data_IF_677855057139
#
_entry.id   IF_677855057139
#
_cell.length_a   1.000
_cell.length_b   1.000
_cell.length_c   1.000
_cell.angle_alpha   90.00
_cell.angle_beta   90.00
_cell.angle_gamma   90.00
#
_symmetry.space_group_name_H-M   'P 1'
#
loop_
_entity.id
_entity.type
_entity.pdbx_description
1 polymer ?
#
# COMPACT_ATOMS: atom_id res chain seq x y z
N UNK A 1 -0.96 12.86 -11.68
CA UNK A 1 -1.98 13.02 -11.02
C UNK A 1 -3.29 12.46 -12.62
N UNK A 2 -3.04 12.21 -13.49
CA UNK A 2 -3.51 11.70 -14.47
C UNK A 2 -3.74 10.05 -14.99
N UNK A 3 -3.11 9.50 -13.95
CA UNK A 3 -3.08 7.99 -13.75
C UNK A 3 -4.12 7.48 -13.04
N UNK A 4 -4.25 8.08 -11.81
CA UNK A 4 -5.52 7.60 -10.94
C UNK A 4 -6.77 7.65 -11.45
N UNK A 5 -7.18 8.50 -12.02
CA UNK A 5 -8.77 8.26 -13.04
C UNK A 5 -8.74 7.77 -14.02
N UNK A 6 -7.45 7.38 -14.70
CA UNK A 6 -7.81 6.38 -15.60
C UNK A 6 -8.35 4.67 -14.83
N UNK A 7 -7.60 4.30 -13.54
CA UNK A 7 -7.95 3.22 -12.99
C UNK A 7 -8.98 3.15 -12.38
N UNK A 8 -9.96 3.75 -12.22
CA UNK A 8 -10.96 4.38 -11.04
C UNK A 8 -12.29 4.05 -12.21
N UNK A 9 -12.30 4.13 -13.63
CA UNK A 9 -13.12 4.02 -14.50
C UNK A 9 -13.33 2.68 -14.99
N UNK A 10 -12.57 2.12 -15.00
CA UNK A 10 -12.33 0.61 -16.10
C UNK A 10 -13.28 -0.48 -14.64
N UNK A 11 -13.18 -0.40 -14.08
CA UNK A 11 -13.74 -1.59 -12.26
C UNK A 11 -15.35 -0.56 -11.85
N UNK A 12 -16.00 0.59 -12.11
CA UNK A 12 -17.08 0.60 -11.15
C UNK A 12 -18.11 0.70 -12.56
N UNK A 13 -18.42 0.05 -13.62
CA UNK A 13 -19.29 0.09 -14.12
C UNK A 13 -20.29 1.21 -14.44
N UNK A 14 -20.07 2.54 -13.97
CA UNK A 14 -20.98 4.28 -13.76
C UNK A 14 -21.59 4.28 -15.24
N UNK A 15 -22.76 4.43 -15.01
CA UNK A 15 -23.53 4.41 -16.32
C UNK A 15 -23.43 6.30 -16.35
N UNK A 16 -22.36 6.55 -16.40
CA UNK A 16 -22.09 8.47 -16.50
C UNK A 16 -22.15 8.94 -18.07
N UNK A 17 -22.45 10.02 -18.80
CA UNK A 17 -21.61 10.75 -19.77
C UNK A 17 -20.87 11.77 -19.31
N UNK A 18 -19.84 10.69 -19.92
CA UNK A 18 -18.27 12.14 -19.92
C UNK A 18 -18.23 13.09 -21.62
N UNK A 19 -18.10 14.52 -20.15
CA UNK A 19 -17.97 15.81 -21.15
C UNK A 19 -16.99 16.14 -20.86
N UNK A 20 -16.75 16.57 -22.05
CA UNK A 20 -15.32 17.79 -21.84
C UNK A 20 -15.08 18.78 -22.61
N UNK A 21 -14.91 20.26 -22.06
CA UNK A 21 -15.28 21.21 -22.72
C UNK A 21 -13.65 21.48 -23.30
N UNK A 22 -13.70 22.02 -24.97
CA UNK A 22 -12.46 22.40 -25.17
C UNK A 22 -11.91 23.82 -25.27
N UNK A 23 -10.87 24.42 -25.04
CA UNK A 23 -10.84 25.96 -25.19
C UNK A 23 -10.97 26.21 -26.28
N UNK A 24 -11.58 27.74 -26.30
CA UNK A 24 -11.06 28.06 -27.94
C UNK A 24 -9.67 28.20 -28.55
N UNK A 25 -9.14 28.45 -28.10
CA UNK A 25 -7.29 28.14 -28.41
C UNK A 25 -7.00 26.78 -29.29
N UNK A 26 -7.49 25.81 -28.54
CA UNK A 26 -7.33 24.56 -29.36
C UNK A 26 -8.45 23.78 -30.25
N UNK A 27 -9.53 24.66 -30.16
CA UNK A 27 -10.49 24.30 -31.25
C UNK A 27 -10.50 24.79 -32.60
N UNK A 28 -10.55 23.87 -33.18
CA UNK A 28 -10.43 24.12 -34.98
C UNK A 28 -11.56 25.06 -35.59
N UNK A 29 -12.51 25.96 -34.63
CA UNK A 29 -13.34 26.44 -35.26
C UNK A 29 -13.79 27.62 -34.30
N UNK A 30 -12.41 27.69 -33.01
CA UNK A 30 -12.31 29.28 -32.33
C UNK A 30 -13.20 29.66 -31.45
N UNK A 31 -14.43 28.61 -31.38
CA UNK A 31 -15.10 28.51 -30.32
C UNK A 31 -14.98 27.52 -29.19
N UNK A 32 -15.56 27.71 -27.85
CA UNK A 32 -15.21 26.13 -27.20
C UNK A 32 -16.20 25.42 -27.37
N UNK A 33 -16.07 24.20 -27.85
CA UNK A 33 -16.57 22.69 -28.29
C UNK A 33 -16.47 21.76 -27.20
N UNK A 34 -17.73 21.23 -26.86
CA UNK A 34 -18.21 20.22 -26.05
C UNK A 34 -18.06 18.99 -26.61
N UNK A 35 -17.06 17.91 -25.89
CA UNK A 35 -16.72 16.38 -27.03
C UNK A 35 -17.54 15.52 -25.34
N UNK A 36 -18.16 14.71 -26.05
CA UNK A 36 -18.95 13.45 -25.23
C UNK A 36 -17.81 12.55 -25.18
N UNK A 37 -17.21 12.03 -24.69
CA UNK A 37 -16.51 10.99 -24.66
C UNK A 37 -16.74 9.39 -24.31
N UNK A 38 -16.37 8.80 -25.33
CA UNK A 38 -16.90 7.82 -25.33
C UNK A 38 -15.44 6.40 -24.89
N UNK A 39 -15.68 5.63 -23.94
CA UNK A 39 -14.40 4.74 -23.85
C UNK A 39 -15.18 3.52 -23.83
N UNK A 40 -14.16 3.20 -24.64
CA UNK A 40 -14.18 1.25 -25.22
C UNK A 40 -13.07 0.71 -24.44
N UNK A 41 -14.18 -0.56 -23.81
CA UNK A 41 -12.82 -1.15 -22.60
C UNK A 41 -12.24 -1.55 -24.06
N UNK A 42 -10.53 -1.60 -23.68
CA UNK A 42 -9.43 -2.35 -24.82
C UNK A 42 -9.52 -3.83 -24.24
N UNK A 43 -9.46 -4.20 -25.03
CA UNK A 43 -9.25 -6.36 -24.76
C UNK A 43 -7.94 -6.47 -24.48
N UNK A 44 -6.90 -5.30 -24.82
CA UNK A 44 -5.97 -5.80 -24.17
C UNK A 44 -5.52 -5.86 -22.65
N UNK A 45 -5.58 -6.84 -21.63
CA UNK A 45 -5.39 -5.89 -20.59
C UNK A 45 -3.57 -5.84 -20.38
N UNK A 46 -3.95 -4.21 -19.84
CA UNK A 46 -2.66 -3.49 -19.03
C UNK A 46 -2.44 -4.59 -17.95
N UNK A 47 -0.88 -5.00 -18.13
CA UNK A 47 -1.10 -5.96 -16.74
C UNK A 47 -0.96 -5.34 -15.81
N UNK A 48 -1.75 -5.91 -14.73
CA UNK A 48 -1.69 -5.57 -12.99
C UNK A 48 -1.93 -7.01 -12.74
N UNK A 49 -0.56 -6.47 -12.28
CA UNK A 49 0.35 -7.71 -11.21
C UNK A 49 -0.49 -7.73 -9.99
N UNK A 50 -1.71 -8.57 -9.43
CA UNK A 50 -2.53 -8.63 -8.44
C UNK A 50 -1.82 -9.41 -7.56
N UNK A 51 -1.10 -9.61 -6.64
CA UNK A 51 -0.81 -10.78 -5.70
C UNK A 51 -2.24 -10.65 -4.49
N UNK A 52 -2.54 -11.96 -5.03
CA UNK A 52 -3.42 -12.25 -3.80
C UNK A 52 -2.91 -13.30 -2.88
N UNK A 53 -2.18 -12.68 -1.70
CA UNK A 53 -2.07 -13.15 -0.60
C UNK A 53 -3.00 -13.65 0.25
N UNK A 54 -3.20 -15.27 0.42
CA UNK A 54 -4.02 -15.85 1.36
C UNK A 54 -3.81 -15.27 2.59
N UNK A 55 -4.51 -14.18 3.47
CA UNK A 55 -3.92 -13.96 4.90
C UNK A 55 -4.85 -14.84 5.46
N UNK A 56 -4.13 -15.48 6.01
CA UNK A 56 -4.03 -16.70 6.71
C UNK A 56 -4.45 -16.31 8.08
N UNK A 57 -5.74 -17.07 8.47
CA UNK A 57 -6.40 -16.37 9.99
C UNK A 57 -5.54 -16.06 10.85
N UNK A 58 -5.81 -15.24 11.17
CA UNK A 58 -4.83 -14.03 12.39
C UNK A 58 -3.94 -15.34 13.27
N UNK A 59 -2.60 -15.31 12.58
CA UNK A 59 -1.33 -16.09 13.00
C UNK A 59 -1.35 -15.17 14.88
N UNK A 60 -2.00 -16.15 15.47
CA UNK A 60 -1.64 -15.60 16.86
C UNK A 60 0.04 -14.74 17.03
N UNK A 61 -0.15 -13.59 17.20
CA UNK A 61 0.78 -13.13 17.18
C UNK A 61 2.34 -13.70 18.39
N UNK A 62 2.88 -13.79 17.71
CA UNK A 62 3.90 -14.46 17.91
C UNK A 62 5.02 -13.66 18.67
N UNK A 63 4.24 -13.18 20.32
CA UNK A 63 5.18 -12.31 21.07
C UNK A 63 6.20 -13.22 21.61
N UNK A 64 7.65 -12.96 21.46
CA UNK A 64 8.46 -12.89 22.52
C UNK A 64 7.35 -13.32 24.01
N UNK A 65 8.44 -14.95 24.48
CA UNK A 65 7.14 -15.48 25.42
C UNK A 65 7.43 -14.52 27.13
N UNK A 66 7.89 -13.36 26.82
CA UNK A 66 8.03 -12.41 27.85
C UNK A 66 7.58 -10.98 27.40
N UNK A 67 6.80 -10.79 26.83
CA UNK A 67 6.38 -9.61 26.34
C UNK A 67 4.58 -8.96 26.63
N UNK A 68 4.76 -8.38 27.33
CA UNK A 68 2.88 -7.72 27.54
C UNK A 68 2.42 -6.54 26.53
N UNK A 69 1.66 -7.00 25.70
CA UNK A 69 1.33 -5.62 24.72
C UNK A 69 -0.09 -5.55 24.97
N UNK A 70 -0.38 -4.07 25.38
CA UNK A 70 -1.18 -3.25 25.32
C UNK A 70 -1.99 -3.37 24.63
N UNK A 71 -3.48 -2.92 23.90
CA UNK A 71 -4.20 -3.11 22.83
C UNK A 71 -3.80 -2.21 21.90
N UNK A 72 -2.86 -1.23 22.45
CA UNK A 72 -2.61 0.12 21.51
C UNK A 72 -1.43 -0.29 20.87
N UNK A 73 -0.58 -1.05 21.44
CA UNK A 73 0.70 -1.93 20.95
C UNK A 73 0.57 -2.82 20.08
N UNK A 74 -0.81 -3.19 20.21
CA UNK A 74 -1.24 -4.71 19.67
C UNK A 74 -1.59 -4.13 17.41
N UNK A 75 -2.18 -3.16 17.99
CA UNK A 75 -2.11 -2.98 16.33
C UNK A 75 -1.23 -2.30 15.45
N UNK A 76 0.09 -1.72 16.62
CA UNK A 76 1.28 -1.60 15.69
C UNK A 76 2.17 -2.44 16.01
N UNK A 77 1.94 -3.85 16.34
CA UNK A 77 2.11 -5.01 15.96
C UNK A 77 1.79 -5.74 14.77
N UNK A 78 0.38 -5.46 14.79
CA UNK A 78 -0.01 -5.89 13.25
C UNK A 78 0.29 -5.23 12.23
N UNK A 79 0.59 -3.71 12.42
CA UNK A 79 1.05 -2.95 11.30
C UNK A 79 2.04 -3.30 11.27
N UNK A 80 3.16 -4.20 11.77
CA UNK A 80 4.19 -4.37 11.25
C UNK A 80 4.45 -5.90 10.28
N UNK A 81 3.42 -6.42 10.69
CA UNK A 81 3.61 -8.00 9.71
C UNK A 81 3.93 -7.52 8.80
N UNK A 82 2.73 -7.03 7.65
CA UNK A 82 2.80 -6.53 6.45
C UNK A 82 4.37 -6.27 6.02
N UNK A 83 4.60 -5.34 6.80
CA UNK A 83 6.20 -5.02 5.93
C UNK A 83 7.48 -5.88 6.63
N UNK A 84 7.28 -6.51 7.65
CA UNK A 84 7.89 -7.98 7.52
C UNK A 84 8.05 -8.77 6.60
N UNK A 85 7.02 -9.34 6.05
CA UNK A 85 7.12 -10.24 4.67
C UNK A 85 7.45 -9.81 3.37
N UNK A 86 7.55 -8.50 3.70
CA UNK A 86 8.14 -7.52 2.06
C UNK A 86 9.46 -7.74 1.80
N UNK A 87 10.25 -7.84 3.37
CA UNK A 87 11.69 -7.62 3.63
C UNK A 87 11.96 -6.21 3.08
N UNK A 88 11.39 -5.44 2.86
CA UNK A 88 11.28 -3.64 2.96
C UNK A 88 12.24 -3.14 3.74
N UNK A 89 12.71 -2.27 4.28
CA UNK A 89 13.72 -1.22 4.71
C UNK A 89 12.48 -0.47 5.72
N UNK A 90 12.60 -0.85 6.82
CA UNK A 90 11.69 -0.19 7.65
C UNK A 90 12.25 0.49 8.99
N UNK A 91 11.49 1.95 9.17
CA UNK A 91 11.93 2.88 10.40
C UNK A 91 10.98 2.63 11.09
N UNK A 92 11.34 2.85 11.77
CA UNK A 92 11.22 2.50 13.90
C UNK A 92 11.45 3.96 14.53
N UNK A 93 9.91 4.12 15.07
CA UNK A 93 9.90 5.59 15.61
C UNK A 93 8.85 5.48 17.04
N UNK A 94 10.14 6.51 17.79
CA UNK A 94 8.76 6.67 19.21
C UNK A 94 10.48 6.71 20.44
N UNK A 95 9.41 7.50 21.68
CA UNK A 95 10.77 7.83 22.57
C UNK A 95 11.68 6.94 23.08
N UNK A 96 12.47 7.02 23.91
CA UNK A 96 13.48 6.59 24.63
C UNK A 96 12.96 5.32 25.58
N UNK A 97 13.05 4.14 25.15
CA UNK A 97 12.35 2.98 26.46
C UNK A 97 10.92 2.41 26.10
N UNK A 98 10.74 3.03 24.61
CA UNK A 98 9.48 2.41 24.37
C UNK A 98 9.54 0.97 23.71
N UNK A 99 10.52 0.26 23.58
CA UNK A 99 10.97 -1.18 23.50
C UNK A 99 10.94 -1.24 21.60
N UNK A 100 11.44 -0.20 20.99
CA UNK A 100 11.65 -0.37 19.53
C UNK A 100 12.85 -1.60 19.37
N UNK A 101 13.49 -1.93 20.09
CA UNK A 101 14.25 -3.22 19.73
C UNK A 101 13.89 -4.49 20.04
N UNK A 102 12.34 -4.53 20.70
CA UNK A 102 11.86 -5.41 20.33
C UNK A 102 10.54 -5.15 19.48
N UNK A 103 10.61 -4.32 18.78
CA UNK A 103 9.77 -4.41 17.62
C UNK A 103 10.62 -4.91 16.41
N UNK A 104 11.92 -4.20 16.17
CA UNK A 104 12.95 -4.51 15.24
C UNK A 104 13.19 -5.86 15.38
N UNK A 105 13.42 -6.63 16.52
CA UNK A 105 13.30 -7.94 16.85
C UNK A 105 12.36 -8.96 16.13
N UNK A 106 10.72 -8.57 16.75
CA UNK A 106 10.07 -9.17 15.72
C UNK A 106 9.20 -8.99 14.38
N UNK A 107 9.78 -8.22 13.56
CA UNK A 107 9.74 -7.76 12.26
C UNK A 107 10.90 -8.91 11.68
N UNK A 108 12.66 -8.97 12.03
CA UNK A 108 12.95 -9.75 11.79
C UNK A 108 12.52 -11.27 11.81
N UNK A 109 12.08 -11.83 13.01
CA UNK A 109 11.75 -13.36 12.87
C UNK A 109 10.44 -13.33 12.07
N UNK A 110 9.58 -12.34 11.61
CA UNK A 110 8.66 -12.42 11.06
C UNK A 110 8.59 -12.14 9.21
N UNK A 111 10.52 -12.30 9.17
CA UNK A 111 10.51 -11.37 7.85
C UNK A 111 11.27 -12.94 7.07
N UNK A 112 11.49 -12.56 5.36
CA UNK A 112 11.86 -14.19 4.93
C UNK A 112 13.83 -13.98 5.09
N UNK A 113 14.01 -12.99 5.93
CA UNK A 113 15.40 -13.18 6.59
C UNK A 113 15.37 -13.38 8.28
N UNK A 114 14.42 -14.19 8.38
CA UNK A 114 14.35 -14.64 9.96
C UNK A 114 15.44 -15.91 9.88
N UNK A 115 15.88 -16.67 9.50
CA UNK A 115 17.20 -17.40 9.56
C UNK A 115 18.21 -17.06 9.49
N UNK A 116 18.85 -15.61 9.00
CA UNK A 116 19.64 -14.73 8.86
C UNK A 116 20.04 -14.60 10.40
N UNK A 117 21.59 -13.71 11.25
CA UNK A 117 21.83 -13.09 11.86
C UNK A 117 20.88 -11.69 12.06
N UNK A 118 20.86 -11.10 13.45
CA UNK A 118 20.38 -9.63 12.94
C UNK A 118 21.37 -8.93 13.98
N UNK A 119 21.93 -8.33 12.98
CA UNK A 119 22.96 -7.26 13.68
C UNK A 119 22.37 -6.06 14.43
N UNK A 120 22.28 -5.81 15.35
CA UNK A 120 21.84 -4.59 16.29
C UNK A 120 23.66 -3.62 16.25
N UNK A 121 23.44 -2.68 15.84
CA UNK A 121 24.27 -1.99 15.91
C UNK A 121 23.47 -0.19 16.45
N UNK A 122 24.54 0.53 17.53
CA UNK A 122 23.73 1.88 17.89
C UNK A 122 24.85 2.41 17.65
N UNK A 123 24.04 3.61 16.77
CA UNK A 123 24.87 5.28 16.28
C UNK A 123 24.89 6.11 17.67
N UNK A 124 24.69 6.06 18.68
CA UNK A 124 24.57 6.86 19.69
C UNK A 124 26.30 7.84 19.60
#
# INVERSE_FOLDING_TARGET
MQVAWYICHTTLAIKGRFLQTRAPKDSKTGKSELYALRFEKSEQPVSVMIFEEKVNEPTELKTPDSVYLTPALKEIWKKALPAASTGVPVLITGDTGTGKELLARYIHENSPRKNKEMVAFNCS
#
